data_IF_509244527766
#
_entry.id   IF_509244527766
#
_cell.length_a   1.000
_cell.length_b   1.000
_cell.length_c   1.000
_cell.angle_alpha   90.00
_cell.angle_beta   90.00
_cell.angle_gamma   90.00
#
_symmetry.space_group_name_H-M   'P 1'
#
loop_
_entity.id
_entity.type
_entity.pdbx_description
1 polymer ?
#
# COMPACT_ATOMS: atom_id res chain seq x y z
N UNK A 1 -0.08 1.40 18.44
CA UNK A 1 0.60 1.25 16.54
C UNK A 1 2.28 1.36 16.29
N UNK A 2 2.98 2.67 17.17
CA UNK A 2 4.26 2.85 17.02
C UNK A 2 5.50 1.50 17.29
N UNK A 3 5.15 0.86 18.29
CA UNK A 3 5.95 -0.49 18.46
C UNK A 3 5.62 -1.61 17.35
N UNK A 4 4.61 -2.11 16.67
CA UNK A 4 4.28 -2.70 15.94
C UNK A 4 4.44 -2.14 14.85
N UNK A 5 3.69 -1.03 14.06
CA UNK A 5 3.82 -0.53 12.72
C UNK A 5 5.09 0.08 12.07
N UNK A 6 5.89 1.00 13.63
CA UNK A 6 7.25 1.37 13.30
C UNK A 6 8.30 0.75 13.45
N UNK A 7 8.47 0.16 14.95
CA UNK A 7 9.67 -0.43 15.48
C UNK A 7 9.65 -1.88 14.50
N UNK A 8 8.49 -2.70 14.81
CA UNK A 8 8.41 -3.98 14.16
C UNK A 8 8.61 -4.03 12.62
N UNK A 9 8.23 -3.20 12.50
CA UNK A 9 8.24 -3.16 10.80
C UNK A 9 9.84 -2.52 10.53
N UNK A 10 10.58 -1.65 11.04
CA UNK A 10 12.12 -1.55 10.70
C UNK A 10 12.96 -2.74 11.45
N UNK A 11 12.34 -3.63 12.31
CA UNK A 11 12.80 -4.55 13.11
C UNK A 11 13.19 -5.72 11.73
N UNK A 12 11.77 -5.79 10.73
CA UNK A 12 11.69 -6.84 10.27
C UNK A 12 12.67 -6.50 8.31
N UNK A 13 12.97 -5.01 8.27
CA UNK A 13 13.47 -4.46 7.32
C UNK A 13 14.77 -4.73 7.28
N UNK A 14 15.59 -4.23 8.87
CA UNK A 14 16.70 -4.39 9.12
C UNK A 14 17.36 -6.16 8.96
N UNK A 15 16.71 -6.35 9.70
CA UNK A 15 17.00 -8.86 9.12
C UNK A 15 16.52 -8.66 7.90
N UNK A 16 15.87 -8.13 7.10
CA UNK A 16 15.50 -8.74 5.56
C UNK A 16 17.26 -7.85 4.73
N UNK A 17 17.61 -6.53 5.13
CA UNK A 17 18.63 -6.26 4.81
C UNK A 17 19.71 -7.42 4.86
N UNK A 18 20.06 -8.02 6.41
CA UNK A 18 21.43 -8.36 6.88
C UNK A 18 21.13 -9.82 6.41
N UNK A 19 19.51 -10.34 5.84
CA UNK A 19 19.87 -11.69 5.09
C UNK A 19 19.87 -11.69 3.40
N UNK A 20 20.51 -10.13 2.87
CA UNK A 20 20.53 -10.21 1.76
C UNK A 20 19.16 -10.68 0.87
N UNK A 21 17.98 -10.30 1.28
CA UNK A 21 16.19 -10.53 0.73
C UNK A 21 16.47 -9.39 -0.64
N UNK A 22 16.51 -10.00 -1.66
CA UNK A 22 16.16 -9.13 -3.01
C UNK A 22 15.19 -8.49 -3.12
N UNK A 23 14.03 -8.90 -2.41
CA UNK A 23 12.70 -7.74 -2.71
C UNK A 23 12.23 -7.98 -1.65
N UNK A 24 11.29 -6.73 -1.08
CA UNK A 24 10.46 -6.81 0.00
C UNK A 24 8.94 -6.36 -0.47
N UNK A 25 7.89 -6.73 -0.34
CA UNK A 25 6.85 -6.42 -0.29
C UNK A 25 6.06 -5.86 0.62
N UNK A 26 5.86 -4.99 0.93
CA UNK A 26 5.16 -4.28 2.42
C UNK A 26 3.56 -4.12 1.76
N UNK A 27 2.69 -4.56 2.85
CA UNK A 27 0.98 -4.12 2.59
C UNK A 27 0.77 -2.72 4.22
N UNK A 28 0.30 -1.87 3.40
CA UNK A 28 0.56 -0.74 4.65
C UNK A 28 -1.16 -0.37 4.52
N UNK A 29 -1.58 0.67 3.93
CA UNK A 29 -2.82 1.44 3.88
C UNK A 29 -2.75 2.61 3.32
N UNK A 30 -3.86 2.69 2.72
CA UNK A 30 -4.40 4.12 2.32
C UNK A 30 -4.65 4.95 3.36
N UNK A 31 -4.48 6.40 2.95
CA UNK A 31 -4.92 7.63 4.28
C UNK A 31 -3.64 8.09 4.63
N UNK A 32 -2.77 7.58 4.18
CA UNK A 32 -1.16 8.02 4.42
C UNK A 32 -0.76 9.44 4.64
N UNK A 33 -1.59 9.87 3.57
CA UNK A 33 -1.61 11.70 3.17
C UNK A 33 -1.92 12.42 3.97
N UNK A 34 -2.99 11.40 4.80
CA UNK A 34 -4.34 12.47 5.80
C UNK A 34 -4.18 12.48 7.21
N UNK A 35 -2.96 13.06 7.51
CA UNK A 35 -2.71 13.45 8.97
C UNK A 35 -4.03 13.19 10.17
N UNK A 36 -5.03 14.16 9.63
CA UNK A 36 -6.35 14.37 10.15
C UNK A 36 -6.99 12.81 9.61
N UNK A 37 -6.47 11.39 9.56
CA UNK A 37 -7.51 10.85 8.95
C UNK A 37 -8.21 9.73 10.25
N UNK A 38 -9.11 9.75 9.94
CA UNK A 38 -10.40 8.94 11.06
C UNK A 38 -9.20 7.72 11.61
N UNK A 39 -8.49 6.60 11.07
CA UNK A 39 -7.51 5.53 11.78
C UNK A 39 -6.99 6.58 12.29
N UNK A 40 -6.09 7.38 12.52
CA UNK A 40 -5.12 7.63 13.72
C UNK A 40 -5.93 7.74 14.45
N UNK A 41 -7.12 8.93 14.51
CA UNK A 41 -7.97 9.05 16.23
C UNK A 41 -8.09 7.14 17.31
N UNK A 42 -8.32 6.21 16.18
CA UNK A 42 -8.03 4.95 16.84
C UNK A 42 -7.62 4.79 17.94
N UNK A 43 -7.59 4.75 18.99
CA UNK A 43 -7.15 4.59 20.33
C UNK A 43 -5.34 5.65 20.37
N UNK A 44 -5.93 6.62 19.83
CA UNK A 44 -5.20 7.50 19.92
C UNK A 44 -3.75 7.35 19.15
N UNK A 45 -4.01 6.71 18.58
CA UNK A 45 -2.38 5.78 17.91
C UNK A 45 -2.27 6.18 16.92
N UNK A 46 -2.53 7.30 15.69
CA UNK A 46 -1.55 7.58 14.74
C UNK A 46 -1.00 6.17 13.99
N UNK A 47 -1.97 5.59 13.46
CA UNK A 47 -1.52 4.25 13.08
C UNK A 47 -0.81 4.43 11.51
N UNK A 48 -1.62 5.26 10.68
CA UNK A 48 -1.70 5.33 9.20
C UNK A 48 0.54 6.49 9.22
N UNK A 49 0.36 7.41 9.39
CA UNK A 49 0.90 7.83 10.25
C UNK A 49 2.73 6.87 10.38
N UNK A 50 2.48 6.36 11.76
CA UNK A 50 3.65 5.45 12.01
C UNK A 50 3.72 4.05 10.54
N UNK A 51 2.87 3.63 10.25
CA UNK A 51 3.17 3.07 9.02
C UNK A 51 3.74 3.24 7.55
N UNK A 52 3.35 4.95 7.45
CA UNK A 52 4.40 5.56 6.60
C UNK A 52 5.57 5.86 6.57
N UNK A 53 5.75 5.75 8.03
CA UNK A 53 7.10 6.06 8.36
C UNK A 53 8.06 4.72 8.37
N UNK A 54 7.38 3.66 8.75
CA UNK A 54 8.17 2.52 8.23
C UNK A 54 8.31 2.52 6.60
N UNK A 55 7.21 2.66 5.70
CA UNK A 55 7.58 2.78 3.94
C UNK A 55 8.92 3.37 3.55
N UNK A 56 9.00 4.56 4.64
CA UNK A 56 9.90 6.03 4.00
C UNK A 56 11.32 5.09 4.49
N UNK A 57 11.03 4.19 5.76
CA UNK A 57 12.35 3.73 5.83
C UNK A 57 12.50 2.60 5.18
N UNK A 58 11.92 1.67 4.78
CA UNK A 58 12.23 0.85 3.97
C UNK A 58 12.67 0.98 2.41
N UNK A 59 11.79 2.36 1.80
CA UNK A 59 12.67 2.63 0.63
C UNK A 59 13.87 3.57 0.67
N UNK A 60 14.64 4.40 1.90
CA UNK A 60 15.79 4.78 2.70
C UNK A 60 16.80 3.35 2.83
N UNK A 61 16.29 2.05 2.98
CA UNK A 61 17.15 0.97 2.67
C UNK A 61 17.80 0.62 2.13
N UNK A 62 17.17 1.21 0.50
CA UNK A 62 18.00 0.49 -0.85
C UNK A 62 17.90 -1.15 -0.35
N UNK A 63 16.42 -1.42 -0.28
CA UNK A 63 16.48 -2.98 -0.66
C UNK A 63 15.10 -2.54 -1.93
N UNK A 64 15.37 -3.37 -2.95
CA UNK A 64 14.10 -3.44 -3.66
C UNK A 64 12.80 -3.72 -3.17
N UNK A 65 11.93 -2.79 -2.90
CA UNK A 65 10.61 -2.92 -2.39
C UNK A 65 9.44 -2.59 -3.72
N UNK A 66 8.45 -3.44 -2.90
CA UNK A 66 7.12 -3.05 -3.42
C UNK A 66 6.22 -2.53 -2.11
N UNK A 67 5.58 -1.09 -2.22
CA UNK A 67 5.06 -1.00 -1.08
C UNK A 67 3.19 -0.99 -1.76
N UNK A 68 2.12 -1.53 -0.41
CA UNK A 68 0.78 -1.63 -1.49
C UNK A 68 0.03 -1.04 0.07
N UNK A 69 -0.67 0.18 -0.72
CA UNK A 69 -1.69 0.86 0.30
C UNK A 69 -3.16 0.33 -0.45
N UNK A 70 -3.53 -0.84 0.38
CA UNK A 70 -4.91 -1.09 0.53
C UNK A 70 -5.93 -0.24 0.73
N UNK A 71 -7.15 -0.23 0.13
CA UNK A 71 -8.06 0.49 0.53
C UNK A 71 -9.05 -0.10 1.48
N UNK A 72 -10.16 0.08 1.95
CA UNK A 72 -10.98 -0.75 3.26
C UNK A 72 -11.19 -2.15 2.39
N UNK A 73 -10.64 -3.11 3.66
CA UNK A 73 -10.41 -4.32 3.32
C UNK A 73 -11.39 -5.62 3.27
N UNK A 74 -12.08 -6.12 2.05
CA UNK A 74 -13.32 -6.89 2.49
C UNK A 74 -12.87 -8.44 2.64
N UNK A 75 -13.88 -9.21 2.44
CA UNK A 75 -13.86 -10.85 2.51
C UNK A 75 -14.50 -11.49 1.12
N UNK A 76 -14.63 -10.82 0.22
CA UNK A 76 -15.37 -11.09 -1.14
C UNK A 76 -14.37 -11.74 -1.63
N UNK A 77 -14.32 -12.84 -3.02
CA UNK A 77 -13.97 -13.36 -3.35
C UNK A 77 -13.15 -12.86 -4.31
N UNK A 78 -11.73 -13.01 -4.87
CA UNK A 78 -10.85 -12.30 -5.34
C UNK A 78 -10.85 -12.86 -7.30
N UNK A 79 -10.04 -11.77 -7.87
CA UNK A 79 -10.49 -12.16 -9.17
C UNK A 79 -11.21 -12.06 -9.87
N UNK A 80 -12.11 -11.07 -9.56
CA UNK A 80 -13.72 -11.18 -10.27
C UNK A 80 -13.96 -9.61 -10.17
N UNK A 81 -13.11 -8.44 -10.37
CA UNK A 81 -13.03 -7.06 -10.19
C UNK A 81 -12.04 -6.74 -10.98
N UNK A 82 -12.22 -5.21 -11.60
CA UNK A 82 -11.20 -4.54 -12.02
C UNK A 82 -10.47 -4.17 -11.24
N UNK A 83 -9.27 -3.78 -11.28
CA UNK A 83 -8.00 -3.45 -9.69
C UNK A 83 -8.15 -2.01 -10.03
N UNK A 84 -8.34 -1.39 -9.19
CA UNK A 84 -8.19 0.25 -9.45
C UNK A 84 -6.28 0.48 -8.96
N UNK A 85 -5.29 0.87 -9.46
CA UNK A 85 -4.00 1.42 -8.89
C UNK A 85 -3.76 3.19 -8.84
N UNK A 86 -3.44 3.57 -8.13
CA UNK A 86 -3.26 4.93 -7.64
C UNK A 86 -2.44 5.23 -6.82
N UNK A 87 -2.30 6.65 -6.25
CA UNK A 87 -0.99 7.23 -5.52
C UNK A 87 -1.61 8.13 -5.02
N UNK A 88 -1.11 9.05 -3.94
CA UNK A 88 -1.56 10.10 -3.02
C UNK A 88 -2.85 9.62 -2.56
N UNK A 89 -3.25 8.76 -2.18
CA UNK A 89 -4.77 9.02 -1.72
C UNK A 89 -6.19 9.53 -2.98
N UNK A 90 -5.17 9.15 -3.77
CA UNK A 90 -6.44 9.84 -4.93
C UNK A 90 -7.62 9.17 -4.85
N UNK A 91 -7.25 7.36 -4.74
CA UNK A 91 -8.55 6.59 -4.56
C UNK A 91 -9.40 6.66 -3.68
N UNK A 92 -8.99 7.39 -2.43
CA UNK A 92 -9.94 7.81 -1.04
C UNK A 92 -10.34 8.99 -1.40
N UNK A 93 -9.79 10.38 -2.19
CA UNK A 93 -10.39 12.08 -2.79
C UNK A 93 -11.91 12.11 -2.18
N UNK A 94 -12.60 12.87 -2.21
CA UNK A 94 -13.91 12.58 -2.45
C UNK A 94 -14.92 12.91 -3.25
N UNK A 95 -13.78 12.50 -4.83
CA UNK A 95 -15.16 12.26 -5.65
C UNK A 95 -15.00 10.60 -6.35
N UNK A 96 -14.52 10.02 -5.36
CA UNK A 96 -14.23 8.03 -5.62
C UNK A 96 -15.49 7.71 -4.75
N UNK A 97 -16.28 7.15 -5.33
CA UNK A 97 -17.50 6.50 -4.72
C UNK A 97 -17.09 5.37 -3.76
N UNK A 98 -17.69 5.17 -2.64
CA UNK A 98 -17.27 4.55 -1.57
C UNK A 98 -17.09 3.01 -1.69
N UNK A 99 -17.72 2.30 -2.76
CA UNK A 99 -17.25 1.46 -2.98
C UNK A 99 -16.56 0.94 -3.83
N UNK A 100 -15.43 1.91 -4.63
CA UNK A 100 -14.85 1.90 -5.06
C UNK A 100 -13.19 2.05 -4.27
N UNK A 101 -13.40 2.58 -2.91
CA UNK A 101 -12.63 2.65 -2.41
C UNK A 101 -11.68 1.34 -1.44
N UNK A 102 -12.49 0.33 -1.95
CA UNK A 102 -12.62 -0.90 -0.97
C UNK A 102 -12.01 -2.09 -1.91
N UNK A 103 -11.58 -3.22 -1.01
CA UNK A 103 -10.61 -4.60 -2.21
C UNK A 103 -10.85 -5.65 -1.44
N UNK A 104 -11.30 -6.82 -2.04
CA UNK A 104 -10.42 -8.13 -1.18
C UNK A 104 -9.73 -8.20 -0.91
N UNK A 105 -9.30 -9.12 0.08
CA UNK A 105 -7.93 -9.22 0.89
C UNK A 105 -7.43 -10.32 -0.21
N UNK A 106 -7.98 -11.14 -0.70
CA UNK A 106 -7.67 -12.21 -1.95
C UNK A 106 -7.09 -11.38 -3.03
N UNK A 107 -7.82 -10.59 -3.22
CA UNK A 107 -6.50 -8.96 -4.72
C UNK A 107 -5.50 -8.41 -4.27
N UNK A 108 -5.63 -8.34 -2.74
CA UNK A 108 -4.99 -7.57 -2.43
C UNK A 108 -3.71 -8.70 -2.43
N UNK A 109 -3.83 -10.09 -1.46
CA UNK A 109 -2.89 -10.91 -1.97
C UNK A 109 -2.36 -11.43 -2.85
N UNK A 110 -3.23 -11.31 -4.73
CA UNK A 110 -2.44 -11.44 -5.57
C UNK A 110 -1.78 -10.64 -5.96
N UNK A 111 -2.01 -9.06 -5.53
CA UNK A 111 -1.11 -7.73 -6.02
C UNK A 111 0.30 -8.68 -5.47
N UNK A 112 0.28 -8.82 -4.14
CA UNK A 112 1.47 -8.87 -3.76
C UNK A 112 2.75 -10.01 -4.40
N UNK A 113 1.44 -11.21 -4.38
CA UNK A 113 2.33 -12.39 -5.38
C UNK A 113 2.78 -12.18 -6.75
N UNK A 114 1.96 -11.06 -7.07
CA UNK A 114 2.28 -10.31 -8.91
C UNK A 114 3.61 -9.46 -8.97
N UNK A 115 3.59 -8.53 -7.89
CA UNK A 115 4.46 -7.99 -7.47
C UNK A 115 5.79 -8.56 -7.13
N UNK A 116 6.34 -9.76 -7.06
CA UNK A 116 7.31 -10.25 -6.65
C UNK A 116 8.09 -10.82 -8.21
N UNK A 117 7.17 -11.06 -9.32
CA UNK A 117 7.25 -11.73 -10.45
C UNK A 117 7.29 -10.78 -11.19
N UNK A 118 6.95 -9.19 -11.50
CA UNK A 118 6.93 -8.46 -12.35
C UNK A 118 8.01 -7.32 -11.91
N UNK A 119 9.11 -6.96 -13.27
CA UNK A 119 9.87 -5.90 -12.95
C UNK A 119 9.36 -4.65 -12.45
N UNK A 120 8.20 -4.51 -13.27
CA UNK A 120 7.48 -3.03 -13.34
C UNK A 120 7.05 -2.83 -12.08
N UNK A 121 6.85 -3.77 -10.70
CA UNK A 121 6.42 -3.41 -9.30
C UNK A 121 7.53 -3.43 -8.63
N UNK A 122 9.02 -3.44 -9.08
CA UNK A 122 9.92 -2.72 -8.33
C UNK A 122 10.25 -1.23 -8.24
N UNK A 123 10.68 -1.32 -6.61
CA UNK A 123 10.80 0.03 -5.94
C UNK A 123 9.36 1.24 -6.50
N UNK A 124 8.02 -0.12 -6.38
CA UNK A 124 6.49 0.99 -6.51
C UNK A 124 6.64 0.83 -5.25
N UNK A 125 5.60 2.08 -4.96
CA UNK A 125 4.56 2.44 -3.53
C UNK A 125 3.19 2.51 -4.34
N UNK A 126 2.51 2.29 -4.25
CA UNK A 126 1.00 2.33 -5.12
C UNK A 126 -0.54 2.04 -3.63
N UNK A 127 -1.60 2.83 -4.66
CA UNK A 127 -2.25 2.73 -3.70
C UNK A 127 -2.93 1.53 -4.46
N UNK A 128 -4.05 0.85 -3.83
CA UNK A 128 -4.75 -0.66 -4.67
C UNK A 128 -6.34 -0.36 -4.01
N UNK A 129 -7.25 -0.73 -4.93
CA UNK A 129 -8.58 -0.51 -4.94
C UNK A 129 -9.48 -1.13 -5.60
N UNK A 130 -10.51 -1.39 -5.72
CA UNK A 130 -11.32 -2.31 -6.85
C UNK A 130 -12.71 -1.84 -7.07
N UNK A 131 -13.01 -1.89 -8.34
CA UNK A 131 -14.46 -1.83 -8.60
C UNK A 131 -15.75 -2.63 -8.26
N UNK A 132 -17.07 -2.45 -8.17
CA UNK A 132 -17.40 -3.56 -7.77
C UNK A 132 -17.85 -4.66 -8.88
N UNK A 133 -18.11 -5.79 -8.87
CA UNK A 133 -18.45 -6.76 -9.60
C UNK A 133 -19.42 -6.70 -10.90
N UNK A 134 -18.94 -6.76 -12.29
CA UNK A 134 -19.80 -6.49 -13.27
C UNK A 134 -19.53 -4.67 -13.69
N UNK A 135 -18.52 -3.84 -12.81
CA UNK A 135 -18.57 -2.32 -13.58
C UNK A 135 -17.21 -2.86 -14.15
N UNK A 136 -16.62 -3.40 -14.80
CA UNK A 136 -15.36 -3.82 -15.35
C UNK A 136 -14.77 -4.81 -15.09
N UNK A 137 -14.05 -5.02 -16.04
CA UNK A 137 -13.26 -6.63 -16.17
C UNK A 137 -12.70 -7.05 -15.43
N UNK A 138 -12.46 -8.37 -14.97
CA UNK A 138 -11.41 -8.54 -14.15
C UNK A 138 -9.86 -8.59 -14.35
N UNK A 139 -9.31 -7.92 -13.30
CA UNK A 139 -7.90 -7.66 -13.98
C UNK A 139 -6.67 -8.88 -14.39
N UNK A 140 -6.26 -9.12 -15.31
CA UNK A 140 -5.72 -10.31 -15.71
C UNK A 140 -4.34 -10.26 -15.86
N UNK A 141 -4.08 -8.73 -17.02
CA UNK A 141 -2.62 -8.36 -16.96
C UNK A 141 -2.28 -7.09 -15.86
N UNK A 142 -1.84 -7.96 -15.08
CA UNK A 142 -0.92 -7.35 -13.89
C UNK A 142 0.37 -6.36 -14.15
N UNK A 143 1.00 -7.13 -15.38
CA UNK A 143 2.36 -6.64 -16.11
C UNK A 143 1.77 -4.89 -16.98
N UNK A 144 0.25 -5.05 -17.37
CA UNK A 144 -0.05 -3.88 -18.14
C UNK A 144 -0.69 -2.88 -17.00
N UNK A 145 -1.19 -3.21 -15.93
CA UNK A 145 -1.62 -2.40 -14.57
C UNK A 145 -0.26 -1.68 -13.94
N UNK A 146 0.84 -2.45 -13.68
CA UNK A 146 1.66 -1.41 -13.41
C UNK A 146 2.59 -1.05 -14.58
N UNK A 147 2.73 -1.11 -15.51
CA UNK A 147 3.13 -0.43 -16.40
C UNK A 147 2.23 1.16 -16.83
N UNK A 148 0.70 1.24 -16.22
CA UNK A 148 0.03 2.20 -16.86
C UNK A 148 0.25 3.00 -15.50
N UNK A 149 0.64 3.01 -14.38
CA UNK A 149 1.29 3.72 -12.97
C UNK A 149 2.18 3.71 -12.93
N UNK A 150 3.30 4.72 -13.67
CA UNK A 150 4.73 5.08 -13.81
C UNK A 150 4.84 6.04 -12.05
N UNK A 151 4.10 6.47 -11.35
CA UNK A 151 4.37 7.17 -10.46
C UNK A 151 4.07 7.10 -9.17
N UNK A 152 4.94 7.10 -8.16
CA UNK A 152 4.84 6.66 -6.86
C UNK A 152 4.58 7.67 -5.92
N UNK A 153 4.12 7.22 -4.86
CA UNK A 153 3.43 7.75 -3.73
C UNK A 153 4.58 8.93 -3.31
N UNK A 154 4.13 9.74 -3.39
CA UNK A 154 4.98 11.38 -2.84
C UNK A 154 5.41 11.61 -1.15
N UNK A 155 6.23 11.11 -0.36
CA UNK A 155 6.77 10.85 0.76
C UNK A 155 6.67 12.29 1.73
N UNK A 156 7.47 13.42 0.99
CA UNK A 156 7.32 14.69 1.24
C UNK A 156 6.02 15.35 1.62
N UNK A 157 4.72 15.31 1.32
CA UNK A 157 3.68 15.39 1.45
C UNK A 157 3.13 15.76 2.90
N UNK A 158 3.31 14.76 3.57
CA UNK A 158 3.16 14.84 4.95
C UNK A 158 4.11 14.02 6.19
N UNK A 159 4.01 15.53 7.33
CA UNK A 159 4.81 15.26 8.45
C UNK A 159 4.28 14.22 8.91
N UNK A 160 5.88 13.26 9.21
CA UNK A 160 5.51 12.00 10.36
C UNK A 160 5.57 12.40 12.00
N UNK A 161 5.17 11.65 12.67
CA UNK A 161 5.69 11.82 14.16
C UNK A 161 7.30 11.89 14.33
N UNK A 162 7.82 12.25 15.32
CA UNK A 162 8.93 12.24 16.11
C UNK A 162 9.17 10.59 16.89
N UNK A 163 10.04 10.41 16.87
CA UNK A 163 10.35 9.33 17.71
C UNK A 163 10.79 9.52 19.05
N UNK A 164 9.66 8.89 19.40
CA UNK A 164 10.29 9.13 21.52
C UNK A 164 11.04 8.85 21.68
#
# INVERSE_FOLDING_TARGET
PEAVDWLGAKAQIDAAQAAGVRHFVFVSSMGGTQPGNFLNTMGNGNILLWKRKAEEYLINSGLTYTIVHPGGLTLDEGGQRELLMGVDDALIGPDMPRTRRRIPRADVAEVCVQSLLLPGARNRSIDIASKEPGEGEPTTDFAKLFADMPNNCDYSITDLPATM
#
